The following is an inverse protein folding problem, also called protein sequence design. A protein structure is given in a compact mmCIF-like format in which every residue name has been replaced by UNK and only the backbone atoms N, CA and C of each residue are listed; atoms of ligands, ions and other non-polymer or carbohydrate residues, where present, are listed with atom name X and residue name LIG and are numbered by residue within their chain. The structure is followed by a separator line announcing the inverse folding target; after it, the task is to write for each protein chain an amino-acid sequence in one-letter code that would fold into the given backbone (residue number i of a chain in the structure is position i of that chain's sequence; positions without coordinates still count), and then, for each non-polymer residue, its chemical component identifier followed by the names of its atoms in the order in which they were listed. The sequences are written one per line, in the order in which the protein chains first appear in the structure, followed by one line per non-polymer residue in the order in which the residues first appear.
data_IF_721730101467
#
_entry.id   IF_721730101467
#
_cell.length_a   1.000
_cell.length_b   1.000
_cell.length_c   1.000
_cell.angle_alpha   90.00
_cell.angle_beta   90.00
_cell.angle_gamma   90.00
#
_symmetry.space_group_name_H-M   'P 1'
#
loop_
_entity.id
_entity.type
_entity.pdbx_description
1 polymer ?
#
# COMPACT_ATOMS: atom_id res chain seq x y z
N UNK A 1 -12.47 -18.25 -10.19
CA UNK A 1 -11.64 -17.80 -11.70
C UNK A 1 -12.11 -15.60 -11.14
N UNK A 2 -10.57 -15.11 -10.83
CA UNK A 2 -10.54 -13.60 -10.98
C UNK A 2 -11.63 -12.91 -10.53
N UNK A 3 -12.01 -12.28 -9.79
CA UNK A 3 -12.54 -10.81 -9.31
C UNK A 3 -11.82 -9.98 -9.91
N UNK A 4 -11.97 -9.77 -10.81
CA UNK A 4 -12.28 -8.12 -12.19
C UNK A 4 -12.41 -6.92 -10.96
N UNK A 5 -11.53 -6.43 -10.42
CA UNK A 5 -12.30 -5.23 -9.53
C UNK A 5 -12.47 -3.91 -10.69
N UNK A 6 -13.09 -3.81 -11.67
CA UNK A 6 -13.10 -3.10 -12.88
C UNK A 6 -13.36 -1.28 -12.17
N UNK A 7 -13.54 -1.42 -10.30
CA UNK A 7 -13.30 -0.17 -9.52
C UNK A 7 -11.85 -0.13 -9.14
N UNK A 8 -10.78 0.80 -9.70
CA UNK A 8 -9.74 1.02 -9.54
C UNK A 8 -9.39 1.28 -7.55
N UNK A 9 -7.80 0.36 -6.95
CA UNK A 9 -7.78 0.50 -5.71
C UNK A 9 -6.88 1.90 -5.78
N UNK A 10 -6.66 2.16 -4.26
CA UNK A 10 -6.00 3.29 -3.90
C UNK A 10 -5.50 3.13 -2.24
N UNK A 11 -4.30 3.39 -2.46
CA UNK A 11 -3.60 3.37 -0.86
C UNK A 11 -4.34 4.31 0.17
N UNK A 12 -4.47 4.08 1.09
CA UNK A 12 -4.96 4.70 2.05
C UNK A 12 -3.91 4.56 3.52
N UNK A 13 -3.64 5.47 4.35
CA UNK A 13 -3.41 5.20 5.51
C UNK A 13 -3.90 5.53 6.96
N UNK A 14 -3.78 4.69 7.76
CA UNK A 14 -4.34 5.70 9.08
C UNK A 14 -3.64 6.34 9.73
N UNK A 15 -4.04 7.15 11.44
CA UNK A 15 -3.01 7.32 12.22
C UNK A 15 -1.99 6.91 12.81
N UNK A 16 -1.99 5.32 12.82
CA UNK A 16 -0.80 4.40 13.43
C UNK A 16 0.20 4.28 11.90
N UNK A 17 0.07 5.01 10.95
CA UNK A 17 1.33 4.36 9.67
C UNK A 17 0.60 3.18 9.13
N UNK A 18 -0.41 2.71 9.18
CA UNK A 18 -0.47 1.46 8.60
C UNK A 18 -0.85 1.26 7.22
N UNK A 19 -0.35 1.21 6.26
CA UNK A 19 -0.89 1.26 4.76
C UNK A 19 -1.55 -0.22 4.82
N UNK A 20 -2.65 0.57 3.90
CA UNK A 20 -3.54 -0.48 3.44
C UNK A 20 -3.92 -0.09 1.67
N UNK A 21 -4.61 -1.38 1.10
CA UNK A 21 -5.77 -1.01 -0.05
C UNK A 21 -6.83 -0.95 -0.13
N UNK A 22 -7.41 0.50 -0.16
CA UNK A 22 -9.28 0.61 -0.32
C UNK A 22 -10.01 0.96 -2.09
N UNK A 23 -10.87 0.21 -2.01
CA UNK A 23 -11.24 0.70 -3.79
C UNK A 23 -11.85 2.09 -3.40
N UNK A 24 -11.26 2.44 -4.66
CA UNK A 24 -11.90 4.50 -5.18
C UNK A 24 -12.80 4.56 -5.25
N UNK A 25 -13.55 3.49 -5.39
CA UNK A 25 -15.44 4.13 -5.50
C UNK A 25 -16.12 3.79 -4.47
N UNK A 26 -15.05 3.85 -2.85
CA UNK A 26 -15.84 3.20 -1.81
C UNK A 26 -15.66 4.23 -1.13
N UNK A 27 -16.54 5.08 -0.10
CA UNK A 27 -15.86 5.72 0.98
C UNK A 27 -14.78 5.69 2.49
N UNK A 28 -14.26 6.12 2.75
CA UNK A 28 -12.84 6.11 3.65
C UNK A 28 -13.65 6.14 4.84
N UNK A 29 -13.47 5.02 5.69
CA UNK A 29 -13.91 4.63 7.22
C UNK A 29 -12.89 5.66 7.64
N UNK A 30 -13.84 6.35 8.86
CA UNK A 30 -13.00 7.25 9.69
C UNK A 30 -11.44 7.17 10.38
N UNK A 31 -10.92 7.70 10.17
CA UNK A 31 -9.17 7.47 10.68
C UNK A 31 -8.42 7.08 9.66
N UNK A 32 -8.77 6.88 8.44
CA UNK A 32 -8.27 6.34 7.29
C UNK A 32 -8.33 7.41 6.02
N UNK A 33 -6.85 7.91 5.97
CA UNK A 33 -7.38 8.89 4.57
C UNK A 33 -6.61 7.82 3.46
N UNK A 34 -6.29 8.83 2.06
CA UNK A 34 -5.38 8.57 1.15
C UNK A 34 -4.76 9.25 1.33
N UNK A 35 -3.76 8.04 0.81
CA UNK A 35 -2.30 8.20 0.55
C UNK A 35 -1.61 9.39 -0.55
N UNK A 36 -2.89 9.04 -1.64
CA UNK A 36 -2.41 9.73 -2.97
C UNK A 36 -2.51 8.84 -3.98
N UNK A 37 -1.93 7.65 -3.93
CA UNK A 37 -1.80 6.09 -4.54
C UNK A 37 -3.06 5.54 -4.93
N UNK A 38 -3.18 5.63 -6.46
CA UNK A 38 -4.33 5.11 -7.27
C UNK A 38 -3.78 4.26 -8.44
N UNK A 39 -4.78 3.30 -8.35
CA UNK A 39 -4.38 2.22 -9.40
C UNK A 39 -4.84 0.79 -9.77
N UNK A 40 -3.90 -0.28 -9.92
CA UNK A 40 -4.86 -1.65 -9.96
C UNK A 40 -4.15 -1.82 -8.97
N UNK A 41 -5.08 -3.53 -7.85
CA UNK A 41 -4.39 -3.93 -6.81
C UNK A 41 -2.94 -3.68 -6.80
N UNK A 42 -2.65 -4.40 -7.71
CA UNK A 42 -1.20 -4.66 -8.06
C UNK A 42 -0.08 -3.61 -7.81
N UNK A 43 -0.45 -2.30 -8.42
CA UNK A 43 0.63 -1.26 -8.47
C UNK A 43 0.00 -0.47 -7.07
N UNK A 44 -1.45 -0.86 -6.38
CA UNK A 44 -1.17 0.19 -4.97
C UNK A 44 -0.22 -1.02 -3.89
N UNK A 45 -0.43 -2.48 -4.32
CA UNK A 45 0.71 -3.13 -3.40
C UNK A 45 1.69 -3.21 -3.17
N UNK A 46 2.39 -3.15 -4.61
CA UNK A 46 3.80 -2.94 -4.88
C UNK A 46 4.58 -0.84 -4.48
N UNK A 47 3.62 -0.08 -4.54
CA UNK A 47 3.52 0.96 -4.36
C UNK A 47 3.69 0.86 -2.15
N UNK A 48 2.60 0.25 -1.89
CA UNK A 48 2.98 -0.04 -0.36
C UNK A 48 4.10 -1.01 -0.33
N UNK A 49 4.37 -1.79 -1.00
CA UNK A 49 5.80 -3.04 -0.27
C UNK A 49 6.73 -1.74 -0.65
N UNK A 50 7.01 -0.51 -1.62
CA UNK A 50 8.21 0.22 -1.56
C UNK A 50 8.09 1.21 -0.38
N UNK A 51 6.77 1.97 0.19
CA UNK A 51 6.66 3.11 0.92
C UNK A 51 6.85 2.20 2.13
N UNK A 52 5.86 0.91 2.04
CA UNK A 52 6.67 0.62 4.16
C UNK A 52 7.30 -0.12 3.63
N UNK A 53 8.69 0.07 2.94
CA UNK A 53 10.09 -0.96 3.07
C UNK A 53 10.31 -1.14 4.82
N UNK A 54 10.00 0.04 5.46
CA UNK A 54 10.66 -0.42 7.02
C UNK A 54 9.43 -1.75 7.41
N UNK A 55 8.76 -2.71 7.60
CA UNK A 55 8.97 -3.72 7.83
C UNK A 55 9.76 -4.58 8.91
N UNK A 56 10.81 -3.97 8.90
CA UNK A 56 12.06 -4.98 9.24
C UNK A 56 12.96 -3.79 10.27
N UNK A 57 13.41 -3.87 10.61
CA UNK A 57 14.58 -2.98 11.78
C UNK A 57 15.85 -2.99 10.68
N UNK A 58 16.29 -1.76 10.52
CA UNK A 58 17.68 -1.29 9.68
C UNK A 58 18.64 -2.63 9.16
N UNK A 59 18.71 -3.38 10.13
CA UNK A 59 19.73 -4.56 9.90
C UNK A 59 19.68 -5.53 8.71
N UNK A 60 18.86 -5.87 7.46
CA UNK A 60 18.37 -6.62 7.01
C UNK A 60 18.98 -6.01 5.64
N UNK A 61 18.87 -4.16 5.39
CA UNK A 61 18.86 -3.06 4.54
C UNK A 61 20.45 -3.86 4.07
N UNK A 62 21.21 -4.08 4.38
CA UNK A 62 22.79 -4.18 4.59
C UNK A 62 23.20 -5.35 3.57
N UNK A 63 22.44 -6.27 3.57
CA UNK A 63 22.64 -7.99 2.76
C UNK A 63 22.72 -7.83 1.38
N UNK A 64 21.73 -7.27 0.74
CA UNK A 64 21.29 -7.01 -0.30
C UNK A 64 22.30 -6.28 -1.92
N UNK A 65 22.93 -5.44 -0.66
CA UNK A 65 23.46 -4.13 -1.69
C UNK A 65 25.28 -5.02 -1.85
N UNK A 66 25.48 -6.34 -1.78
CA UNK A 66 26.90 -6.65 -1.46
C UNK A 66 27.03 -7.69 -1.88
N UNK A 67 27.02 -7.58 -3.71
CA UNK A 67 27.76 -8.72 -5.06
C UNK A 67 27.03 -10.10 -5.01
#
# INVERSE_FOLDING_TARGET
MTETDESGYRVVRNDEEQYSIWRAGRELPAGWRAEGTEGTRQECLDHIAEVWTDMRPLSLRRRMAVS
#
